data_IF_147412981960
#
_entry.id   IF_147412981960
#
_cell.length_a   1.000
_cell.length_b   1.000
_cell.length_c   1.000
_cell.angle_alpha   90.00
_cell.angle_beta   90.00
_cell.angle_gamma   90.00
#
_symmetry.space_group_name_H-M   'P 1'
#
loop_
_entity.id
_entity.type
_entity.pdbx_description
1 polymer ?
#
# COMPACT_ATOMS: atom_id res chain seq x y z
N UNK A 1 -67.25 21.68 -17.09
CA UNK A 1 -66.65 20.99 -16.06
C UNK A 1 -65.13 21.19 -16.48
N UNK A 2 -64.05 22.15 -15.99
CA UNK A 2 -62.97 22.34 -15.83
C UNK A 2 -61.86 21.22 -16.03
N UNK A 3 -61.28 20.86 -17.35
CA UNK A 3 -60.39 19.78 -17.73
C UNK A 3 -59.50 19.94 -16.27
N UNK A 4 -59.40 18.90 -15.05
CA UNK A 4 -58.40 18.96 -13.52
C UNK A 4 -57.20 18.71 -14.27
N UNK A 5 -57.34 17.83 -15.50
CA UNK A 5 -55.25 17.78 -15.53
C UNK A 5 -55.51 17.92 -17.06
N UNK A 6 -54.63 19.00 -17.48
CA UNK A 6 -54.50 19.20 -19.20
C UNK A 6 -54.03 17.90 -19.92
N UNK A 7 -54.51 18.00 -20.91
CA UNK A 7 -53.83 16.23 -22.30
C UNK A 7 -52.21 16.51 -21.74
N UNK A 8 -50.93 17.38 -21.46
CA UNK A 8 -49.54 17.34 -21.34
C UNK A 8 -49.22 16.72 -20.02
N UNK A 9 -49.93 16.15 -19.08
CA UNK A 9 -50.12 15.57 -17.69
C UNK A 9 -49.59 13.77 -18.14
N UNK A 10 -50.39 13.40 -19.21
CA UNK A 10 -50.50 12.21 -19.42
C UNK A 10 -48.80 11.89 -19.83
N UNK A 11 -48.16 12.80 -20.05
CA UNK A 11 -46.90 12.35 -20.61
C UNK A 11 -45.43 12.39 -19.39
N UNK A 12 -46.17 13.23 -18.33
CA UNK A 12 -45.38 13.96 -16.93
C UNK A 12 -45.18 12.24 -15.99
N UNK A 13 -45.96 11.39 -15.90
CA UNK A 13 -45.42 9.81 -14.94
C UNK A 13 -44.29 9.03 -16.17
N UNK A 14 -44.30 9.21 -17.59
CA UNK A 14 -43.06 9.07 -18.30
C UNK A 14 -41.81 9.70 -18.07
N UNK A 15 -41.96 10.83 -18.35
CA UNK A 15 -40.68 11.89 -17.45
C UNK A 15 -40.25 11.76 -16.32
N UNK A 16 -40.75 11.56 -15.31
CA UNK A 16 -40.54 11.71 -13.99
C UNK A 16 -40.03 9.90 -14.05
N UNK A 17 -40.42 9.25 -14.76
CA UNK A 17 -39.61 7.60 -14.39
C UNK A 17 -38.68 7.67 -15.26
N UNK A 18 -38.33 8.53 -16.33
CA UNK A 18 -37.38 8.42 -17.29
C UNK A 18 -35.96 9.28 -16.19
N UNK A 19 -36.94 10.15 -15.50
CA UNK A 19 -36.08 11.24 -15.05
C UNK A 19 -35.13 10.74 -13.42
N UNK A 20 -36.33 9.93 -13.06
CA UNK A 20 -35.56 9.05 -11.81
C UNK A 20 -34.77 8.04 -12.03
N UNK A 21 -34.58 6.93 -13.31
CA UNK A 21 -33.74 6.32 -13.77
C UNK A 21 -32.19 6.79 -14.15
N UNK A 22 -32.75 7.74 -15.32
CA UNK A 22 -31.26 8.68 -15.21
C UNK A 22 -30.59 9.42 -13.96
N UNK A 23 -31.31 10.04 -12.91
CA UNK A 23 -30.65 10.40 -11.63
C UNK A 23 -30.62 9.30 -11.05
N UNK A 24 -30.96 8.08 -10.76
CA UNK A 24 -30.67 6.36 -9.92
C UNK A 24 -29.41 5.95 -11.14
N UNK A 25 -29.51 6.15 -12.22
CA UNK A 25 -28.04 5.69 -12.96
C UNK A 25 -26.82 6.14 -12.63
N UNK A 26 -27.25 7.59 -12.58
CA UNK A 26 -25.50 8.32 -12.36
C UNK A 26 -25.82 8.36 -10.71
N UNK A 27 -26.42 8.44 -9.81
CA UNK A 27 -26.28 8.34 -8.59
C UNK A 27 -25.29 7.47 -8.02
N UNK A 28 -25.98 6.21 -8.52
CA UNK A 28 -25.30 4.58 -8.13
C UNK A 28 -23.69 4.29 -9.19
N UNK A 29 -23.53 5.17 -10.49
CA UNK A 29 -22.70 5.38 -11.32
C UNK A 29 -21.36 6.18 -9.87
N UNK A 30 -22.17 7.57 -9.68
CA UNK A 30 -20.84 8.25 -8.75
C UNK A 30 -20.77 7.72 -7.16
N UNK A 31 -21.63 7.09 -6.43
CA UNK A 31 -21.30 6.77 -5.95
C UNK A 31 -20.71 5.13 -5.84
N UNK A 32 -20.82 4.40 -6.90
CA UNK A 32 -19.62 3.16 -7.48
C UNK A 32 -18.56 3.59 -7.84
N UNK A 33 -17.99 4.77 -7.86
CA UNK A 33 -16.49 5.49 -8.61
C UNK A 33 -16.14 5.89 -7.47
N UNK A 34 -16.39 6.63 -6.84
CA UNK A 34 -15.87 7.83 -5.98
C UNK A 34 -15.82 7.39 -4.23
N UNK A 35 -16.64 6.34 -4.17
CA UNK A 35 -16.38 5.73 -2.72
C UNK A 35 -15.99 4.49 -2.70
N UNK A 36 -15.05 4.36 -3.88
CA UNK A 36 -13.79 3.45 -3.76
C UNK A 36 -12.99 3.48 -2.75
N UNK A 37 -12.46 2.66 -1.89
CA UNK A 37 -10.87 3.15 -1.42
C UNK A 37 -9.73 3.45 -2.19
N UNK A 38 -9.91 3.63 -3.38
CA UNK A 38 -9.08 3.97 -4.31
C UNK A 38 -8.99 5.79 -4.09
N UNK A 39 -10.16 6.27 -3.45
CA UNK A 39 -10.74 7.87 -3.18
C UNK A 39 -10.43 8.04 -2.04
N UNK A 40 -10.28 7.21 -0.93
CA UNK A 40 -10.76 7.44 0.55
C UNK A 40 -9.01 7.93 1.25
N UNK A 41 -7.86 7.09 0.69
CA UNK A 41 -6.66 7.21 1.64
C UNK A 41 -5.68 7.10 0.66
N UNK A 42 -6.04 7.08 -0.94
CA UNK A 42 -4.68 7.22 -1.55
C UNK A 42 -4.01 8.61 -1.60
N UNK A 43 -3.14 9.05 -2.18
CA UNK A 43 -2.58 10.23 -1.45
C UNK A 43 -1.83 10.46 -0.35
N UNK A 44 -2.99 9.93 0.86
CA UNK A 44 -1.94 10.28 2.11
C UNK A 44 -0.90 10.38 2.38
N UNK A 45 -0.09 11.44 2.46
CA UNK A 45 1.13 12.14 2.46
C UNK A 45 1.32 13.12 3.91
N UNK A 46 1.45 12.23 5.21
CA UNK A 46 1.57 13.38 6.52
C UNK A 46 3.24 14.00 6.35
N UNK A 47 3.16 14.86 7.00
CA UNK A 47 4.55 15.87 7.34
C UNK A 47 4.75 14.66 8.41
N UNK A 48 5.99 13.90 8.27
CA UNK A 48 6.94 13.64 9.27
C UNK A 48 7.65 14.64 10.15
N UNK A 49 7.95 14.07 11.42
CA UNK A 49 8.70 14.77 12.24
C UNK A 49 10.19 15.00 11.54
N UNK A 50 10.50 14.19 10.81
CA UNK A 50 12.17 13.99 10.63
C UNK A 50 11.78 13.64 8.24
N UNK A 51 12.27 14.82 7.91
CA UNK A 51 12.24 14.32 6.03
C UNK A 51 12.91 13.48 5.82
N UNK A 52 12.69 12.12 6.02
CA UNK A 52 14.12 10.92 5.94
C UNK A 52 13.07 10.75 4.16
N UNK A 53 14.51 10.67 3.53
CA UNK A 53 14.09 10.44 2.03
C UNK A 53 14.36 8.46 2.23
N UNK A 54 13.82 7.79 1.45
CA UNK A 54 13.90 6.36 1.30
C UNK A 54 14.87 6.53 -0.05
N UNK A 55 14.62 7.40 -1.39
CA UNK A 55 15.31 7.43 -2.11
C UNK A 55 17.17 7.73 -2.20
N UNK A 56 17.11 8.63 -1.57
CA UNK A 56 18.55 8.78 -1.01
C UNK A 56 18.81 7.64 -0.12
N UNK A 57 18.56 6.72 0.22
CA UNK A 57 18.80 5.60 1.39
C UNK A 57 19.30 4.30 0.96
N UNK A 58 18.28 4.23 0.02
CA UNK A 58 17.76 3.16 -0.53
C UNK A 58 18.03 3.26 -2.08
N UNK A 59 18.12 4.20 -2.86
CA UNK A 59 18.09 4.37 -4.25
C UNK A 59 19.54 4.93 -4.60
N UNK A 60 20.18 5.87 -3.52
CA UNK A 60 21.50 6.37 -4.13
C UNK A 60 22.59 5.87 -3.03
N UNK A 61 22.30 5.34 -2.09
CA UNK A 61 23.43 4.43 -1.20
C UNK A 61 23.49 2.92 -1.11
N UNK A 62 22.30 2.56 -1.52
CA UNK A 62 22.22 0.85 -2.09
C UNK A 62 21.63 0.24 -0.58
N UNK A 63 21.32 1.07 0.25
CA UNK A 63 21.06 0.36 1.58
C UNK A 63 19.56 -0.66 1.45
N UNK A 64 20.16 -1.95 2.12
CA UNK A 64 18.77 -2.92 1.99
C UNK A 64 17.81 -2.66 3.35
N UNK A 65 16.68 -2.81 2.30
CA UNK A 65 15.73 -2.45 3.68
C UNK A 65 15.65 -3.10 4.74
N UNK A 66 15.70 -4.19 4.79
CA UNK A 66 16.07 -4.97 5.86
C UNK A 66 17.28 -4.60 6.93
N UNK A 67 18.21 -3.68 6.49
CA UNK A 67 18.65 -2.54 7.47
C UNK A 67 18.30 -2.12 8.77
N UNK A 68 17.50 -1.48 8.16
CA UNK A 68 16.08 -0.38 8.97
C UNK A 68 14.92 -1.16 9.70
N UNK A 69 14.57 -2.34 8.38
CA UNK A 69 13.10 -2.99 8.68
C UNK A 69 13.19 -3.94 9.25
N UNK A 70 14.25 -4.85 10.23
CA UNK A 70 14.80 -6.01 10.66
C UNK A 70 13.94 -7.00 11.03
N UNK A 71 12.68 -6.69 11.21
CA UNK A 71 11.78 -7.74 11.35
C UNK A 71 10.94 -8.16 10.20
N UNK A 72 10.85 -7.60 9.09
CA UNK A 72 9.83 -7.35 8.21
C UNK A 72 9.75 -9.12 7.15
N UNK A 73 10.78 -9.76 7.64
CA UNK A 73 10.90 -11.50 7.15
C UNK A 73 10.69 -12.27 8.07
N UNK A 74 10.74 -11.48 9.24
CA UNK A 74 10.52 -12.86 10.60
C UNK A 74 9.26 -12.79 11.33
N UNK A 75 8.77 -11.42 11.50
CA UNK A 75 7.46 -10.99 12.26
C UNK A 75 6.35 -10.30 11.36
N UNK A 76 4.93 -10.71 11.67
CA UNK A 76 4.11 -10.31 11.29
C UNK A 76 4.19 -8.60 10.73
N UNK A 77 4.88 -7.92 12.21
CA UNK A 77 5.12 -6.56 11.82
C UNK A 77 6.14 -6.04 11.44
N UNK A 78 6.74 -5.37 10.41
CA UNK A 78 7.50 -4.30 9.93
C UNK A 78 7.55 -3.31 11.18
N UNK A 79 8.60 -3.21 11.82
CA UNK A 79 9.38 -2.09 12.59
C UNK A 79 9.70 -1.21 12.00
N UNK A 80 9.22 0.09 12.96
CA UNK A 80 10.05 1.26 12.00
C UNK A 80 11.82 1.44 13.26
N UNK A 81 12.52 1.84 12.52
CA UNK A 81 13.75 1.35 13.00
C UNK A 81 13.82 2.25 14.54
N UNK A 82 14.40 2.07 15.24
CA UNK A 82 14.82 3.23 16.33
C UNK A 82 15.89 4.03 16.50
N UNK A 83 16.02 5.28 17.00
CA UNK A 83 17.44 6.09 16.83
C UNK A 83 18.52 5.73 16.68
N UNK A 84 18.93 4.67 17.63
CA UNK A 84 19.98 3.91 17.15
C UNK A 84 20.84 3.31 15.95
N UNK A 85 19.85 2.82 15.30
CA UNK A 85 19.62 2.50 13.74
C UNK A 85 19.72 3.88 13.07
N UNK A 86 19.59 5.35 13.07
CA UNK A 86 19.87 6.20 12.62
C UNK A 86 21.61 6.85 13.12
N UNK A 87 22.05 6.47 14.00
CA UNK A 87 22.51 7.18 15.10
C UNK A 87 24.06 6.58 14.51
N UNK A 88 23.80 5.11 13.86
CA UNK A 88 25.55 4.10 13.35
C UNK A 88 25.87 5.24 12.58
N UNK A 89 25.57 6.00 11.81
CA UNK A 89 25.87 6.76 10.78
C UNK A 89 25.79 8.30 11.17
N UNK A 90 24.59 8.86 11.26
CA UNK A 90 24.32 10.41 11.76
C UNK A 90 25.01 11.09 13.03
N UNK A 91 25.91 9.79 13.87
CA UNK A 91 27.02 10.23 14.59
C UNK A 91 27.89 11.72 14.04
N UNK A 92 28.42 10.61 12.68
CA UNK A 92 29.28 11.69 11.79
C UNK A 92 28.73 12.29 10.76
N UNK A 93 28.12 11.54 10.13
CA UNK A 93 27.31 12.30 8.95
C UNK A 93 25.94 13.16 9.22
N UNK A 94 26.24 14.37 8.62
CA UNK A 94 25.64 15.52 8.99
C UNK A 94 25.13 15.62 10.03
N UNK A 95 26.13 15.90 11.27
CA UNK A 95 25.36 15.60 12.60
C UNK A 95 25.42 16.46 12.95
N UNK A 96 25.34 17.90 12.67
CA UNK A 96 24.85 18.85 13.05
C UNK A 96 23.40 19.63 12.88
N UNK A 97 23.16 19.01 11.49
CA UNK A 97 21.58 19.02 10.75
C UNK A 97 20.90 19.57 11.46
N UNK A 98 19.96 20.67 11.26
CA UNK A 98 18.77 21.06 11.91
C UNK A 98 17.39 19.44 12.19
N UNK A 99 17.75 19.12 10.63
CA UNK A 99 16.70 18.27 10.60
C UNK A 99 16.44 16.69 11.60
N UNK A 100 18.12 16.68 11.96
CA UNK A 100 17.95 15.55 12.92
C UNK A 100 17.92 15.88 14.13
N UNK A 101 17.42 17.13 14.49
CA UNK A 101 17.29 16.96 16.06
C UNK A 101 16.15 16.11 16.84
N UNK A 102 15.21 16.01 16.25
CA UNK A 102 14.07 15.00 16.65
C UNK A 102 14.73 13.43 16.86
N UNK A 103 15.48 13.13 15.94
CA UNK A 103 16.42 12.12 16.15
C UNK A 103 17.73 11.54 17.21
N UNK A 104 18.17 12.92 17.16
CA UNK A 104 19.20 13.36 18.18
C UNK A 104 18.02 13.43 19.67
N UNK A 105 17.37 13.60 19.75
CA UNK A 105 16.67 13.81 20.94
C UNK A 105 16.13 12.49 21.61
N UNK A 106 15.75 11.98 20.38
CA UNK A 106 15.00 10.40 20.55
C UNK A 106 16.11 9.82 21.10
N UNK A 107 17.49 9.58 20.25
CA UNK A 107 18.49 9.03 20.82
C UNK A 107 19.11 9.53 21.73
N UNK A 108 19.02 10.32 22.52
CA UNK A 108 19.60 10.91 24.24
C UNK A 108 18.34 10.38 25.38
N UNK A 109 16.75 10.72 24.85
CA UNK A 109 15.94 10.40 25.50
C UNK A 109 15.70 9.20 26.27
N UNK A 110 15.66 8.12 24.94
CA UNK A 110 15.56 6.98 24.89
C UNK A 110 13.66 6.72 24.16
N UNK A 111 12.78 7.94 24.44
CA UNK A 111 11.52 7.53 24.06
C UNK A 111 12.32 7.53 22.26
N UNK A 112 10.95 6.78 21.74
CA UNK A 112 10.84 6.42 19.86
C UNK A 112 10.46 7.97 19.21
N UNK A 113 11.33 8.32 17.76
CA UNK A 113 11.07 9.14 17.39
C UNK A 113 9.07 9.26 17.18
N UNK A 114 8.61 10.14 17.27
CA UNK A 114 6.84 10.41 17.10
C UNK A 114 6.70 10.31 15.49
N UNK A 115 6.84 9.28 14.73
CA UNK A 115 6.49 9.26 13.59
C UNK A 115 5.10 8.62 13.21
N UNK A 116 4.88 9.45 12.26
CA UNK A 116 3.26 9.14 11.51
C UNK A 116 3.04 7.89 10.74
N UNK A 117 2.10 7.24 11.02
CA UNK A 117 2.11 6.03 10.54
C UNK A 117 1.42 6.15 9.15
N UNK A 118 1.43 5.52 7.95
CA UNK A 118 1.05 5.73 6.56
C UNK A 118 0.26 4.55 6.34
N UNK A 119 0.78 3.65 6.85
CA UNK A 119 -0.04 2.70 6.05
C UNK A 119 -0.61 1.94 7.15
N UNK A 120 -2.05 1.80 7.39
CA UNK A 120 -2.70 0.96 8.59
C UNK A 120 -4.07 0.44 8.08
N UNK A 121 -3.49 -0.86 8.24
CA UNK A 121 -4.63 -1.89 8.04
C UNK A 121 -5.85 -1.84 9.39
N UNK A 122 -6.98 -1.84 9.29
CA UNK A 122 -7.82 -1.46 10.39
C UNK A 122 -7.26 -3.05 11.73
N UNK A 123 -7.26 -2.53 12.72
CA UNK A 123 -7.18 -3.46 13.78
C UNK A 123 -7.67 -4.84 14.05
N UNK A 124 -8.89 -5.06 13.32
CA UNK A 124 -9.07 -6.36 13.28
C UNK A 124 -9.08 -6.92 11.88
N UNK A 125 -8.00 -6.46 11.42
CA UNK A 125 -7.05 -7.10 10.22
C UNK A 125 -5.69 -7.24 10.68
N UNK A 126 -5.43 -8.65 10.84
CA UNK A 126 -4.24 -9.42 11.08
C UNK A 126 -3.49 -9.41 10.00
N UNK A 127 -2.53 -8.67 9.72
CA UNK A 127 -2.01 -8.90 8.51
C UNK A 127 -0.43 -8.97 8.80
N UNK A 128 0.66 -10.17 8.16
CA UNK A 128 1.88 -10.78 8.82
C UNK A 128 2.70 -10.16 7.60
N UNK A 129 3.82 -9.71 7.65
CA UNK A 129 4.86 -9.50 6.52
C UNK A 129 5.64 -10.73 5.99
N UNK A 130 5.99 -10.99 6.81
CA UNK A 130 7.21 -12.44 6.75
C UNK A 130 6.42 -13.49 6.05
N UNK A 131 5.41 -13.47 5.99
CA UNK A 131 4.50 -14.62 4.85
C UNK A 131 4.10 -14.14 4.13
N UNK A 132 4.06 -12.94 3.31
CA UNK A 132 4.65 -12.48 2.20
C UNK A 132 5.62 -12.12 1.35
N UNK A 133 6.87 -11.16 1.90
CA UNK A 133 8.18 -11.44 1.69
C UNK A 133 8.89 -13.00 1.24
N UNK A 134 8.83 -14.08 2.17
CA UNK A 134 9.13 -15.26 2.63
C UNK A 134 8.09 -15.93 0.99
N UNK A 135 7.34 -15.68 0.77
CA UNK A 135 6.74 -16.07 -0.50
C UNK A 135 6.87 -15.34 -1.91
N UNK A 136 8.04 -14.80 -1.94
CA UNK A 136 8.42 -13.68 -3.12
C UNK A 136 7.57 -12.70 -3.83
N UNK A 137 6.57 -12.29 -2.73
CA UNK A 137 5.90 -10.87 -2.97
C UNK A 137 6.81 -9.96 -2.57
N UNK A 138 7.24 -8.72 -3.39
CA UNK A 138 8.14 -7.93 -3.02
C UNK A 138 7.26 -6.51 -2.51
N UNK A 139 8.15 -5.84 -1.45
CA UNK A 139 7.44 -4.54 -0.98
C UNK A 139 7.37 -3.44 -1.77
N UNK A 140 7.18 -3.63 -2.96
CA UNK A 140 6.87 -2.14 -3.88
C UNK A 140 5.31 -2.94 -4.56
N UNK A 141 4.83 -4.04 -4.06
CA UNK A 141 3.48 -4.51 -4.52
C UNK A 141 2.34 -3.88 -3.24
N UNK A 142 2.89 -3.43 -2.13
CA UNK A 142 1.86 -2.50 -1.73
C UNK A 142 2.82 -0.96 -1.08
N UNK A 143 4.13 -1.27 -1.05
CA UNK A 143 4.35 0.14 -0.70
C UNK A 143 4.97 0.86 -1.72
N UNK A 144 4.78 0.80 -2.73
CA UNK A 144 5.29 1.36 -4.42
C UNK A 144 6.56 1.19 -4.35
N UNK A 145 6.95 2.26 -5.11
CA UNK A 145 8.45 1.97 -5.73
C UNK A 145 9.47 3.28 -5.02
N UNK A 146 9.66 3.13 -3.22
CA UNK A 146 10.32 3.93 -2.62
C UNK A 146 11.57 4.56 -2.65
N UNK A 147 12.05 4.25 -4.02
CA UNK A 147 13.60 4.24 -4.44
C UNK A 147 13.89 5.63 -5.21
N UNK A 148 12.50 5.79 -6.23
CA UNK A 148 12.65 6.48 -7.28
C UNK A 148 11.61 8.12 -6.88
N UNK A 149 11.36 7.90 -5.41
CA UNK A 149 10.90 9.12 -4.99
C UNK A 149 11.38 10.42 -5.18
N UNK A 150 10.67 11.49 -5.41
CA UNK A 150 11.44 13.03 -5.73
C UNK A 150 12.53 13.14 -4.74
N UNK A 151 13.56 13.64 -4.73
CA UNK A 151 14.17 14.32 -3.77
C UNK A 151 13.08 15.49 -2.78
N UNK A 152 12.84 15.16 -1.76
CA UNK A 152 12.17 15.98 -0.85
C UNK A 152 10.57 15.41 -0.59
N UNK A 153 10.92 14.41 -1.49
CA UNK A 153 9.23 14.05 -1.32
C UNK A 153 9.25 12.73 -0.23
N UNK A 154 7.91 13.27 0.39
CA UNK A 154 8.04 12.22 1.94
C UNK A 154 6.95 11.03 1.49
N UNK A 155 7.10 9.38 1.86
CA UNK A 155 6.19 8.40 1.90
C UNK A 155 4.51 9.07 1.67
N UNK A 156 3.93 8.30 0.88
CA UNK A 156 2.87 8.65 0.35
C UNK A 156 2.18 7.09 0.39
N UNK A 157 0.27 6.68 0.74
CA UNK A 157 0.15 5.59 0.51
C UNK A 157 -0.41 6.14 -0.75
N UNK A 158 0.32 5.09 -1.94
CA UNK A 158 -0.31 4.88 -3.10
C UNK A 158 -1.38 3.78 -3.76
N UNK A 159 -1.24 2.32 -3.12
CA UNK A 159 -1.97 1.76 -2.98
C UNK A 159 -3.48 1.77 -1.84
N UNK A 160 -4.30 1.46 -2.50
CA UNK A 160 -5.55 1.04 -1.47
C UNK A 160 -5.92 0.42 -0.05
N UNK A 161 -4.75 -0.36 -0.56
CA UNK A 161 -4.78 -1.71 0.89
C UNK A 161 -6.20 -2.40 1.14
N UNK A 162 -7.30 -2.34 0.08
CA UNK A 162 -8.45 -2.47 0.64
C UNK A 162 -8.73 -4.41 0.91
N UNK A 163 -9.72 -4.89 1.08
CA UNK A 163 -10.19 -5.87 1.32
C UNK A 163 -9.94 -6.79 -0.15
N UNK A 164 -10.15 -5.94 -1.07
CA UNK A 164 -10.45 -6.49 -2.18
C UNK A 164 -9.09 -6.33 -3.20
N UNK A 165 -8.69 -5.26 -3.25
CA UNK A 165 -6.91 -5.61 -3.15
C UNK A 165 -6.58 -7.13 -2.89
N UNK A 166 -6.42 -7.07 -1.56
CA UNK A 166 -5.93 -8.13 -1.05
C UNK A 166 -6.02 -9.24 -1.44
N UNK A 167 -7.24 -10.23 -1.88
CA UNK A 167 -8.40 -11.18 -2.53
C UNK A 167 -7.83 -10.82 -3.74
N UNK A 168 -7.71 -10.18 -4.58
CA UNK A 168 -7.39 -9.80 -6.02
C UNK A 168 -6.09 -10.71 -6.11
N UNK A 169 -4.95 -10.10 -5.12
CA UNK A 169 -3.58 -11.01 -5.04
C UNK A 169 -3.98 -12.39 -4.33
N UNK A 170 -4.70 -12.49 -3.53
CA UNK A 170 -4.42 -13.95 -2.88
C UNK A 170 -5.49 -15.30 -3.84
N UNK A 171 -6.33 -14.73 -4.50
CA UNK A 171 -7.27 -15.43 -5.56
C UNK A 171 -5.84 -15.80 -6.95
N UNK A 172 -4.97 -14.98 -7.27
CA UNK A 172 -3.91 -14.81 -8.26
C UNK A 172 -2.78 -14.41 -7.78
N UNK A 173 -1.96 -15.32 -6.92
CA UNK A 173 -0.99 -15.48 -6.36
C UNK A 173 0.78 -14.93 -7.64
N UNK A 174 0.28 -15.63 -8.43
CA UNK A 174 1.43 -15.92 -9.85
C UNK A 174 0.83 -14.78 -10.32
N UNK A 175 0.50 -13.95 -10.08
CA UNK A 175 0.48 -12.29 -10.60
C UNK A 175 1.58 -11.62 -10.28
N UNK A 176 1.71 -12.08 -9.25
CA UNK A 176 2.44 -10.74 -8.31
C UNK A 176 4.35 -11.29 -7.60
N UNK A 177 3.99 -12.48 -8.00
CA UNK A 177 5.39 -13.26 -7.52
C UNK A 177 6.85 -12.86 -8.44
N UNK A 178 7.75 -12.55 -7.69
CA UNK A 178 9.28 -12.30 -7.97
C UNK A 178 10.27 -13.20 -7.40
N UNK A 179 11.19 -13.14 -8.28
CA UNK A 179 12.68 -14.02 -8.12
C UNK A 179 12.66 -13.75 -6.62
N UNK A 180 13.10 -14.78 -5.78
CA UNK A 180 13.00 -15.13 -4.38
C UNK A 180 14.68 -13.84 -4.24
N UNK A 181 14.81 -14.03 -5.22
CA UNK A 181 16.69 -13.36 -4.97
C UNK A 181 16.22 -11.44 -5.10
N UNK A 182 15.06 -11.31 -5.78
CA UNK A 182 14.40 -10.01 -6.06
C UNK A 182 13.59 -9.48 -5.33
N UNK A 183 12.91 -9.73 -4.17
CA UNK A 183 12.08 -9.70 -3.05
C UNK A 183 12.41 -8.02 -2.06
N UNK A 184 13.95 -7.74 -1.97
CA UNK A 184 14.22 -6.60 -1.66
C UNK A 184 14.42 -5.35 -2.60
N UNK A 185 14.74 -6.16 -4.07
CA UNK A 185 14.87 -5.14 -4.82
C UNK A 185 13.53 -4.56 -6.06
N UNK A 186 13.27 -3.14 -5.01
CA UNK A 186 12.00 -2.07 -6.03
C UNK A 186 12.12 -2.22 -7.33
N UNK A 187 13.42 -2.53 -8.17
CA UNK A 187 13.42 -1.95 -9.76
C UNK A 187 13.50 -3.28 -10.50
N UNK A 188 13.51 -4.47 -9.48
CA UNK A 188 12.63 -5.81 -10.36
C UNK A 188 11.72 -6.29 -10.64
N UNK A 189 11.17 -6.37 -12.12
CA UNK A 189 10.21 -6.41 -12.54
C UNK A 189 9.38 -7.95 -12.26
N UNK A 190 8.05 -8.43 -12.28
CA UNK A 190 7.32 -9.70 -11.65
C UNK A 190 7.94 -10.61 -12.76
N UNK A 191 7.67 -11.97 -11.73
CA UNK A 191 7.94 -13.00 -13.16
C UNK A 191 6.81 -13.20 -14.43
N UNK A 192 5.74 -12.78 -14.02
CA UNK A 192 4.88 -12.88 -15.13
C UNK A 192 5.09 -11.61 -16.20
N UNK A 193 5.72 -10.66 -16.03
CA UNK A 193 6.10 -9.68 -16.92
C UNK A 193 7.35 -9.70 -17.60
N UNK A 194 7.92 -10.80 -17.41
CA UNK A 194 9.63 -11.24 -17.90
C UNK A 194 9.69 -12.53 -19.03
N UNK A 195 7.96 -12.52 -19.73
CA UNK A 195 7.67 -13.27 -20.72
C UNK A 195 7.20 -14.77 -19.92
N UNK A 196 6.66 -15.60 -21.17
CA UNK A 196 5.96 -16.62 -21.05
C UNK A 196 6.71 -17.71 -20.16
N UNK A 197 8.31 -17.90 -20.20
CA UNK A 197 8.58 -19.06 -19.41
C UNK A 197 8.86 -18.54 -18.09
N UNK A 198 9.04 -17.32 -17.71
CA UNK A 198 8.93 -16.61 -16.38
C UNK A 198 7.64 -16.70 -15.82
N UNK A 199 6.29 -16.67 -16.38
CA UNK A 199 5.17 -16.48 -16.31
C UNK A 199 5.01 -17.84 -15.89
N UNK A 200 4.99 -19.47 -16.77
CA UNK A 200 5.20 -20.40 -16.26
C UNK A 200 5.99 -20.75 -14.97
N UNK A 201 7.07 -20.10 -14.63
CA UNK A 201 7.97 -20.57 -13.49
C UNK A 201 7.17 -20.07 -12.18
N UNK A 202 6.60 -18.95 -12.49
CA UNK A 202 6.11 -18.00 -11.12
C UNK A 202 4.89 -18.90 -10.76
N UNK A 203 3.93 -19.65 -11.94
CA UNK A 203 2.49 -20.76 -11.56
C UNK A 203 3.85 -22.33 -10.52
N UNK A 204 4.70 -22.72 -11.30
CA UNK A 204 5.55 -23.66 -10.55
C UNK A 204 6.00 -22.93 -8.97
N UNK A 205 6.40 -21.92 -8.86
CA UNK A 205 7.11 -21.49 -7.64
C UNK A 205 5.64 -21.38 -6.87
N UNK A 206 4.78 -20.83 -6.84
CA UNK A 206 3.50 -21.30 -6.13
C UNK A 206 3.31 -22.57 -5.79
N UNK A 207 3.14 -23.44 -6.48
CA UNK A 207 3.08 -24.90 -6.43
C UNK A 207 4.31 -25.39 -5.94
N UNK A 208 5.01 -25.71 -5.92
CA UNK A 208 6.48 -25.88 -5.56
C UNK A 208 6.66 -25.72 -3.85
N UNK A 209 6.18 -24.09 -3.74
CA UNK A 209 6.11 -23.38 -2.36
C UNK A 209 4.93 -24.09 -1.27
N UNK A 210 3.92 -24.31 -2.62
CA UNK A 210 2.48 -24.68 -1.77
C UNK A 210 1.65 -23.51 -1.34
N UNK A 211 2.16 -22.25 -2.23
CA UNK A 211 1.10 -20.97 -1.69
C UNK A 211 0.01 -21.08 -1.68
N UNK A 212 -0.65 -21.05 -0.74
CA UNK A 212 -2.14 -20.74 -0.70
C UNK A 212 -2.84 -19.89 -0.03
N UNK A 213 -3.22 -18.70 -0.21
CA UNK A 213 -3.35 -17.39 0.19
C UNK A 213 -5.08 -17.66 0.94
N UNK A 214 -5.08 -17.15 2.30
CA UNK A 214 -6.33 -17.89 2.68
C UNK A 214 -7.61 -16.61 1.67
N UNK A 215 -8.90 -17.31 1.72
CA UNK A 215 -9.78 -15.97 1.13
C UNK A 215 -10.70 -16.35 2.18
N UNK A 216 -10.79 -17.14 3.06
CA UNK A 216 -11.87 -16.98 4.03
C UNK A 216 -11.65 -15.67 5.07
N UNK A 217 -12.55 -15.27 5.91
CA UNK A 217 -12.73 -14.60 6.94
C UNK A 217 -11.77 -14.64 8.21
N UNK A 218 -11.28 -16.33 8.57
CA UNK A 218 -10.43 -16.02 9.53
C UNK A 218 -8.92 -15.95 9.21
N UNK A 219 -8.54 -15.89 7.77
CA UNK A 219 -7.29 -15.69 7.60
C UNK A 219 -6.82 -14.46 7.61
N UNK A 220 -7.75 -12.94 8.05
CA UNK A 220 -7.32 -12.41 8.24
C UNK A 220 -8.13 -11.25 9.62
N UNK A 221 -9.44 -12.33 9.65
CA UNK A 221 -10.17 -11.48 10.71
C UNK A 221 -10.08 -12.55 11.81
N UNK A 222 -9.73 -12.51 12.91
CA UNK A 222 -9.76 -13.27 14.45
C UNK A 222 -9.42 -12.54 15.53
#
# INVERSE_FOLDING_TARGET
>A
MSKVFPPWSNRLPLQLALFLVVLGGLATAGVTYYFTPKYTRVGYAPVQPVPFSHALHTGQLGLDCRYCHTAVDKSPHSTVPAAQTCMNCHSIIKKDSPLLAPVRASFESGDPVPWVKIHQAPDFVYFNHAVHVNRGVSCVECHNNITQTAEGETMAQRQPLSMSFCLDCHRDPASRIRDPKDVFNLNSSRLVDQGKEKADAAVKLVQHWKVKPPQSCSGCHR
#
